data_IF_223483838746
#
_entry.id   IF_223483838746
#
_cell.length_a   1.000
_cell.length_b   1.000
_cell.length_c   1.000
_cell.angle_alpha   90.00
_cell.angle_beta   90.00
_cell.angle_gamma   90.00
#
_symmetry.space_group_name_H-M   'P 1'
#
loop_
_entity.id
_entity.type
_entity.pdbx_description
1 polymer ?
#
# COMPACT_ATOMS: atom_id res chain seq x y z
N UNK A 1 10.88 12.82 -10.37
CA UNK A 1 9.61 12.78 -10.49
C UNK A 1 9.19 14.30 -10.87
N UNK A 2 8.41 14.22 -12.37
CA UNK A 2 7.24 15.68 -12.15
C UNK A 2 6.81 15.98 -11.23
N UNK A 3 5.82 17.24 -11.20
CA UNK A 3 4.39 17.45 -10.98
C UNK A 3 3.36 16.71 -11.75
N UNK A 4 3.78 16.15 -13.06
CA UNK A 4 2.90 16.10 -13.78
C UNK A 4 2.26 14.13 -13.35
N UNK A 5 3.48 13.46 -12.65
CA UNK A 5 3.15 12.15 -12.40
C UNK A 5 2.63 12.31 -10.96
N UNK A 6 1.89 13.77 -10.16
CA UNK A 6 1.53 13.34 -8.77
C UNK A 6 0.72 14.54 -9.05
N UNK A 7 -0.46 14.91 -10.18
CA UNK A 7 -1.00 16.53 -9.57
C UNK A 7 -1.96 17.04 -8.79
N UNK A 8 -2.42 15.59 -8.86
CA UNK A 8 -3.67 15.26 -7.75
C UNK A 8 -3.09 15.01 -5.92
N UNK A 9 -2.23 14.01 -6.17
CA UNK A 9 -2.03 13.40 -5.27
C UNK A 9 -0.82 14.63 -4.47
N UNK A 10 0.09 15.18 -4.76
CA UNK A 10 0.68 16.11 -4.10
C UNK A 10 0.33 17.80 -4.23
N UNK A 11 0.69 18.45 -2.98
CA UNK A 11 0.23 19.97 -3.28
C UNK A 11 1.55 20.32 -2.26
N UNK A 12 1.81 21.91 -2.81
CA UNK A 12 2.19 23.06 -1.71
C UNK A 12 1.72 22.43 0.01
N UNK A 13 2.99 22.40 0.76
CA UNK A 13 2.16 22.18 1.79
C UNK A 13 2.52 20.66 2.27
N UNK A 14 2.61 19.64 1.44
CA UNK A 14 2.87 18.37 1.20
C UNK A 14 4.56 17.76 2.24
N UNK A 15 4.74 17.07 2.89
CA UNK A 15 5.87 17.50 4.01
C UNK A 15 7.22 16.67 3.12
N UNK A 16 6.74 15.86 1.96
CA UNK A 16 8.13 15.77 1.37
C UNK A 16 7.74 16.40 -0.31
N UNK A 17 9.24 17.05 -0.24
CA UNK A 17 9.03 17.85 -1.72
C UNK A 17 9.15 16.98 -3.10
N UNK A 18 8.88 17.07 -4.43
CA UNK A 18 9.24 16.87 -5.38
C UNK A 18 10.33 15.86 -5.59
N UNK A 19 11.48 16.24 -5.16
CA UNK A 19 12.60 16.17 -5.40
C UNK A 19 13.15 14.80 -4.54
N UNK A 20 12.29 14.85 -3.26
CA UNK A 20 12.45 13.70 -2.39
C UNK A 20 11.52 12.59 -2.66
N UNK A 21 10.62 12.55 -4.01
CA UNK A 21 10.12 11.31 -4.24
C UNK A 21 10.35 10.80 -5.70
N UNK A 22 10.52 9.21 -6.31
CA UNK A 22 10.93 8.53 -7.15
C UNK A 22 9.89 7.38 -7.51
N UNK A 23 9.50 7.88 -8.94
CA UNK A 23 8.37 6.57 -9.77
C UNK A 23 9.38 5.48 -9.59
N UNK A 24 9.06 4.45 -9.23
CA UNK A 24 9.48 3.06 -9.65
C UNK A 24 8.41 2.49 -10.39
N UNK A 25 8.76 1.20 -11.59
CA UNK A 25 8.19 0.97 -12.28
C UNK A 25 8.93 -0.45 -12.14
N UNK A 26 7.95 -1.45 -12.21
CA UNK A 26 8.32 -2.67 -11.93
C UNK A 26 6.59 -3.79 -12.46
N UNK A 27 7.58 -4.94 -12.69
CA UNK A 27 6.78 -6.60 -12.86
C UNK A 27 6.12 -6.64 -11.09
N UNK A 28 4.86 -6.98 -12.06
CA UNK A 28 4.20 -8.32 -10.61
C UNK A 28 3.61 -9.19 -11.65
N UNK A 29 2.92 -10.54 -10.47
CA UNK A 29 1.83 -10.78 -10.77
C UNK A 29 0.62 -10.35 -10.72
N UNK A 30 -0.17 -10.31 -11.90
CA UNK A 30 -1.46 -9.98 -11.75
C UNK A 30 -2.42 -11.36 -11.26
N UNK A 31 -4.01 -11.72 -10.23
CA UNK A 31 -5.18 -12.43 -9.80
C UNK A 31 -5.06 -13.17 -11.33
N UNK A 32 -4.67 -12.75 -12.37
CA UNK A 32 -4.87 -13.58 -13.80
C UNK A 32 -3.77 -14.62 -14.19
N UNK A 33 -2.71 -14.68 -13.36
CA UNK A 33 -1.41 -15.56 -13.09
C UNK A 33 -0.44 -15.32 -14.26
N UNK A 34 -0.68 -13.55 -14.88
CA UNK A 34 0.05 -13.13 -16.12
C UNK A 34 0.95 -11.72 -15.52
N UNK A 35 2.59 -11.80 -15.84
CA UNK A 35 3.16 -10.61 -15.63
C UNK A 35 2.30 -9.66 -16.30
N UNK A 36 2.65 -8.02 -14.87
CA UNK A 36 2.10 -7.40 -15.33
C UNK A 36 3.12 -5.84 -15.04
N UNK A 37 2.84 -4.83 -15.52
CA UNK A 37 3.89 -3.58 -15.12
C UNK A 37 3.20 -2.92 -14.57
N UNK A 38 3.76 -2.35 -13.35
CA UNK A 38 3.01 -1.47 -11.78
C UNK A 38 4.18 -0.34 -12.03
N UNK A 39 3.24 0.52 -10.95
CA UNK A 39 4.08 1.76 -10.74
C UNK A 39 3.92 2.49 -9.50
N UNK A 40 4.92 2.57 -8.58
CA UNK A 40 4.53 2.69 -7.52
C UNK A 40 5.49 4.37 -7.28
N UNK A 41 4.51 5.20 -6.35
CA UNK A 41 5.27 6.63 -6.21
C UNK A 41 5.55 6.24 -5.03
N UNK A 42 7.23 6.81 -4.14
CA UNK A 42 8.04 6.42 -3.28
C UNK A 42 8.45 7.75 -2.14
N UNK A 43 8.89 7.41 -1.79
CA UNK A 43 10.36 8.07 -0.86
C UNK A 43 11.50 8.06 -1.92
N UNK A 44 12.44 9.10 -1.97
CA UNK A 44 13.77 8.36 -2.72
C UNK A 44 14.44 7.15 -1.71
N UNK A 45 14.50 8.07 -0.68
CA UNK A 45 15.53 6.71 0.66
C UNK A 45 15.00 5.60 0.42
N UNK A 46 13.90 4.76 0.19
CA UNK A 46 13.62 3.45 0.83
C UNK A 46 13.13 2.86 -1.18
N UNK A 47 12.87 3.70 -2.07
CA UNK A 47 13.21 3.49 -3.41
C UNK A 47 13.49 1.79 -3.91
N UNK A 48 14.85 1.65 -3.47
CA UNK A 48 15.49 0.62 -3.96
C UNK A 48 15.26 -0.19 -2.96
N UNK A 49 15.03 -0.42 -1.57
CA UNK A 49 14.27 -1.19 -0.46
C UNK A 49 13.14 -1.44 -1.30
N UNK A 50 12.14 -0.98 -1.28
CA UNK A 50 11.12 -1.19 -1.54
C UNK A 50 11.27 -2.14 -2.78
N UNK A 51 12.28 -1.88 -4.01
CA UNK A 51 11.75 -2.54 -5.03
C UNK A 51 12.21 -3.75 -5.12
N UNK A 52 13.65 -3.93 -3.91
CA UNK A 52 13.50 -5.50 -3.28
C UNK A 52 12.56 -6.35 -2.60
N UNK A 53 11.97 -5.64 -2.41
CA UNK A 53 10.91 -6.19 -1.60
C UNK A 53 9.78 -6.44 -2.56
N UNK A 54 9.47 -5.90 -3.76
CA UNK A 54 8.50 -6.31 -4.92
C UNK A 54 9.00 -7.71 -5.96
N UNK A 55 10.65 -7.45 -5.93
CA UNK A 55 10.83 -8.34 -6.67
C UNK A 55 11.15 -9.73 -5.85
N UNK A 56 11.00 -9.62 -3.90
CA UNK A 56 10.32 -11.16 -3.71
C UNK A 56 9.19 -11.56 -3.44
N UNK A 57 8.35 -10.12 -4.31
CA UNK A 57 6.70 -10.50 -4.52
C UNK A 57 6.82 -11.36 -5.46
N UNK A 58 7.53 -11.01 -5.97
CA UNK A 58 7.47 -11.16 -7.90
C UNK A 58 7.50 -13.13 -7.69
N UNK A 59 8.76 -13.16 -7.09
CA UNK A 59 9.49 -14.52 -6.91
C UNK A 59 8.29 -15.69 -6.36
N UNK A 60 8.14 -15.20 -5.12
CA UNK A 60 7.37 -16.27 -4.56
C UNK A 60 5.27 -16.23 -5.38
N UNK A 61 5.39 -15.39 -6.48
CA UNK A 61 4.02 -15.38 -7.41
C UNK A 61 2.97 -14.13 -6.49
N UNK A 62 3.40 -13.86 -5.40
CA UNK A 62 2.50 -12.74 -4.73
C UNK A 62 1.42 -12.21 -5.90
N UNK A 63 0.22 -12.48 -5.63
CA UNK A 63 -0.79 -11.59 -6.87
C UNK A 63 -1.19 -10.41 -6.23
N UNK A 64 -1.10 -9.27 -7.34
CA UNK A 64 -1.42 -8.22 -6.99
C UNK A 64 -2.49 -7.69 -8.09
N UNK A 65 -3.67 -7.01 -7.24
CA UNK A 65 -4.73 -6.92 -8.18
C UNK A 65 -4.63 -5.34 -9.64
N UNK A 66 -3.93 -4.48 -8.99
CA UNK A 66 -3.81 -3.33 -9.55
C UNK A 66 -2.80 -2.64 -9.19
N UNK A 67 -1.62 -1.95 -9.67
CA UNK A 67 -0.36 -1.37 -9.12
C UNK A 67 -0.37 0.05 -9.55
N UNK A 68 -0.93 1.57 -9.24
CA UNK A 68 -0.85 2.35 -10.01
C UNK A 68 -0.77 3.55 -9.63
N UNK A 69 -0.40 4.60 -9.66
CA UNK A 69 0.03 6.04 -8.38
C UNK A 69 -1.64 6.73 -8.12
N UNK A 70 -1.75 6.84 -7.13
CA UNK A 70 -3.01 7.02 -6.37
C UNK A 70 -3.69 8.50 -7.05
N UNK A 71 -2.84 9.35 -8.24
CA UNK A 71 -3.03 10.60 -8.86
C UNK A 71 -3.75 9.87 -9.96
N UNK A 72 -4.16 8.62 -10.69
CA UNK A 72 -4.70 8.01 -11.32
C UNK A 72 -6.39 8.14 -11.17
N UNK A 73 -6.61 8.53 -9.43
CA UNK A 73 -7.79 8.33 -9.11
C UNK A 73 -7.86 9.63 -8.00
N UNK A 74 -7.65 10.94 -9.31
CA UNK A 74 -7.51 12.06 -8.59
C UNK A 74 -7.11 12.02 -7.12
N UNK A 75 -6.05 11.86 -6.93
CA UNK A 75 -5.90 11.65 -5.05
C UNK A 75 -6.95 11.24 -4.27
N UNK A 76 -8.06 10.73 -4.52
CA UNK A 76 -8.87 10.03 -4.17
C UNK A 76 -8.22 8.26 -3.46
N UNK A 77 -8.51 8.52 -1.96
CA UNK A 77 -8.05 7.19 -1.22
C UNK A 77 -9.09 6.07 -1.39
N UNK A 78 -10.16 6.48 -1.41
CA UNK A 78 -11.27 5.12 -1.54
C UNK A 78 -11.53 5.07 -2.49
N UNK A 79 -11.68 6.09 -3.88
CA UNK A 79 -11.30 5.38 -5.08
C UNK A 79 -9.95 4.17 -5.61
N UNK A 80 -9.28 4.76 -4.76
CA UNK A 80 -8.38 3.33 -5.15
C UNK A 80 -8.49 2.55 -4.81
N UNK A 81 -8.67 2.60 -3.22
CA UNK A 81 -9.49 1.38 -2.50
C UNK A 81 -10.23 0.22 -2.96
N UNK A 82 -11.34 0.88 -3.34
CA UNK A 82 -12.47 0.36 -4.28
C UNK A 82 -12.03 -0.28 -5.52
N UNK A 83 -10.92 0.30 -5.97
CA UNK A 83 -10.13 -0.23 -7.38
C UNK A 83 -9.21 -1.15 -6.87
N UNK A 84 -9.23 -1.69 -6.07
CA UNK A 84 -8.26 -2.41 -4.98
C UNK A 84 -6.66 -2.21 -5.58
N UNK A 85 -6.51 -1.36 -5.78
CA UNK A 85 -4.86 -0.55 -6.05
C UNK A 85 -3.90 -0.79 -4.88
N UNK A 86 -3.14 -1.44 -5.00
CA UNK A 86 -1.81 -1.55 -4.24
C UNK A 86 -1.58 0.03 -5.11
N UNK A 87 -1.24 0.78 -3.79
CA UNK A 87 -0.57 2.10 -3.63
C UNK A 87 0.42 2.57 -2.77
N UNK A 88 1.09 3.29 -2.77
CA UNK A 88 1.86 4.06 -1.58
C UNK A 88 2.33 5.98 -1.51
N UNK A 89 2.39 6.61 -2.13
CA UNK A 89 1.96 7.96 -2.25
C UNK A 89 1.09 8.44 -2.20
N UNK A 90 0.23 9.12 -0.94
CA UNK A 90 -0.68 9.95 -1.25
C UNK A 90 -0.54 10.87 -0.29
N UNK A 91 -0.31 12.09 -0.62
CA UNK A 91 -0.44 13.47 0.48
C UNK A 91 -1.44 13.98 1.31
N UNK A 92 -1.93 13.15 2.17
CA UNK A 92 -3.29 13.55 3.07
C UNK A 92 -2.64 13.08 4.74
N UNK A 93 -3.63 13.35 5.35
CA UNK A 93 -3.66 13.26 6.83
C UNK A 93 -4.00 11.90 7.15
N UNK A 94 -3.86 11.29 8.28
CA UNK A 94 -3.89 9.77 8.60
C UNK A 94 -5.66 10.05 8.53
N UNK A 95 -6.56 9.17 8.85
CA UNK A 95 -7.77 8.97 9.09
C UNK A 95 -7.94 8.87 10.30
N UNK A 96 -9.07 10.06 10.94
CA UNK A 96 -9.25 11.31 11.91
C UNK A 96 -8.46 11.69 12.53
N UNK A 97 -7.29 12.20 12.06
CA UNK A 97 -6.03 12.40 12.76
C UNK A 97 -5.88 13.67 11.87
N UNK A 98 -5.44 14.79 12.91
CA UNK A 98 -4.89 16.44 12.22
C UNK A 98 -3.83 16.27 11.84
N UNK A 99 -2.44 15.09 11.75
CA UNK A 99 -1.20 14.38 11.30
C UNK A 99 -1.22 14.01 10.31
N UNK A 100 -0.41 13.92 9.29
CA UNK A 100 -0.06 13.50 7.82
C UNK A 100 0.15 12.12 7.96
N UNK A 101 -0.45 11.21 7.47
CA UNK A 101 0.28 9.49 6.78
C UNK A 101 1.08 9.69 6.79
N UNK A 102 1.53 8.25 6.85
CA UNK A 102 3.21 8.06 6.50
C UNK A 102 2.94 7.82 4.34
N UNK A 103 1.82 7.33 4.07
CA UNK A 103 1.84 7.77 2.64
C UNK A 103 2.31 9.34 2.31
N UNK A 104 2.11 10.28 2.89
CA UNK A 104 2.53 11.25 2.66
C UNK A 104 4.02 11.23 2.69
N UNK A 105 4.73 10.78 2.99
CA UNK A 105 6.00 10.84 2.90
C UNK A 105 6.25 10.11 2.24
N UNK A 106 5.59 8.95 1.73
CA UNK A 106 6.18 8.13 0.61
C UNK A 106 6.95 6.60 1.46
N UNK A 107 6.53 6.60 3.16
CA UNK A 107 6.74 5.69 3.57
C UNK A 107 6.04 4.89 3.82
N UNK A 108 4.94 4.31 3.49
CA UNK A 108 4.09 3.31 2.99
C UNK A 108 3.48 3.05 1.91
N UNK A 109 3.12 1.40 1.73
CA UNK A 109 2.45 0.44 0.80
C UNK A 109 1.34 -0.04 1.08
N UNK A 110 0.57 0.44 0.65
CA UNK A 110 -1.20 -0.64 1.01
C UNK A 110 -1.24 -1.58 -0.35
N UNK A 111 -1.03 -2.57 0.31
CA UNK A 111 -1.56 -4.22 -0.27
C UNK A 111 -2.47 -4.74 -0.62
N UNK A 112 -3.07 -4.89 -1.90
CA UNK A 112 -4.93 -5.59 -2.20
C UNK A 112 -5.83 -5.12 -1.43
N UNK A 113 -6.15 -3.76 -0.76
CA UNK A 113 -6.57 -3.23 -0.58
C UNK A 113 -7.84 -4.40 0.11
N UNK A 114 -8.91 -4.56 -1.11
CA UNK A 114 -9.78 -5.64 -1.13
C UNK A 114 -9.73 -7.17 -0.10
N UNK A 115 -8.72 -7.64 -0.33
CA UNK A 115 -7.87 -8.61 -0.26
C UNK A 115 -7.66 -8.30 1.66
N UNK A 116 -6.75 -7.52 1.39
CA UNK A 116 -6.28 -6.81 2.99
C UNK A 116 -6.81 -5.65 3.97
N UNK A 117 -8.15 -5.63 3.72
CA UNK A 117 -8.87 -4.25 4.37
C UNK A 117 -8.42 -4.02 5.87
N UNK A 118 -8.60 -2.46 5.89
CA UNK A 118 -8.65 -1.94 7.29
C UNK A 118 -9.88 -2.53 8.10
N UNK A 119 -9.29 -3.44 9.43
CA UNK A 119 -10.85 -3.33 10.04
C UNK A 119 -10.91 -3.12 11.15
N UNK A 120 -11.93 -2.25 11.71
CA UNK A 120 -12.02 -0.75 12.67
C UNK A 120 -12.26 -1.93 13.78
N UNK A 121 -11.81 -1.69 15.24
CA UNK A 121 -12.01 -2.32 16.43
C UNK A 121 -13.33 -3.30 16.77
N UNK A 122 -14.19 -2.72 16.43
CA UNK A 122 -15.62 -3.57 16.02
C UNK A 122 -15.72 -4.65 15.26
N UNK A 123 -14.77 -4.76 14.31
CA UNK A 123 -15.11 -5.60 13.39
C UNK A 123 -15.46 -4.93 11.97
N UNK A 124 -15.99 -4.03 11.91
CA UNK A 124 -16.50 -3.37 10.94
C UNK A 124 -15.31 -3.01 9.82
N UNK A 125 -15.65 -2.54 8.61
CA UNK A 125 -14.73 -2.17 7.26
C UNK A 125 -15.57 -1.38 6.30
N UNK A 126 -14.81 0.01 5.91
CA UNK A 126 -15.58 0.97 5.04
C UNK A 126 -16.02 0.13 4.07
N UNK A 127 -15.29 -1.15 3.47
CA UNK A 127 -15.32 -1.09 1.71
C UNK A 127 -15.65 -2.56 1.76
N UNK A 128 -17.56 -3.07 1.25
CA UNK A 128 -17.64 -3.85 1.35
C UNK A 128 -17.97 -4.59 0.19
N UNK A 129 -16.88 -4.43 -0.44
CA UNK A 129 -15.94 -5.26 -1.74
C UNK A 129 -15.13 -6.29 -0.95
N UNK A 130 -14.76 -6.42 0.51
CA UNK A 130 -13.73 -6.94 1.23
C UNK A 130 -14.05 -7.12 2.76
N UNK A 131 -15.49 -7.59 2.49
CA UNK A 131 -16.39 -8.90 3.63
C UNK A 131 -15.71 -9.50 3.69
N UNK A 132 -15.55 -9.99 2.79
CA UNK A 132 -14.80 -12.04 2.51
C UNK A 132 -13.38 -11.88 3.07
N UNK A 133 -12.73 -11.07 3.15
CA UNK A 133 -11.70 -10.62 3.90
C UNK A 133 -11.38 -10.30 5.14
N UNK A 134 -12.86 -9.84 6.18
CA UNK A 134 -11.90 -9.45 7.31
C UNK A 134 -11.85 -10.08 8.31
N UNK A 135 -12.52 -11.55 8.32
CA UNK A 135 -11.99 -12.48 9.12
C UNK A 135 -11.17 -13.18 8.90
N UNK A 136 -9.39 -13.65 9.90
CA UNK A 136 -8.00 -13.83 9.71
C UNK A 136 -8.17 -15.37 10.82
N UNK A 137 -7.61 -16.29 10.70
CA UNK A 137 -6.80 -16.32 8.90
C UNK A 137 -7.73 -16.54 8.34
N UNK A 138 -7.28 -16.28 6.49
CA UNK A 138 -7.87 -16.45 5.87
C UNK A 138 -7.21 -17.02 4.01
N UNK A 139 -6.76 -18.38 3.63
CA UNK A 139 -6.55 -18.51 2.63
C UNK A 139 -7.09 -18.89 1.33
N UNK A 140 -6.77 -17.40 0.70
CA UNK A 140 -7.11 -17.12 -0.38
C UNK A 140 -5.99 -16.31 -1.36
N UNK A 141 -5.68 -16.15 -2.31
CA UNK A 141 -4.72 -15.36 -3.28
C UNK A 141 -4.94 -13.82 -2.60
N UNK A 142 -3.66 -13.35 -2.90
CA UNK A 142 -3.54 -12.08 -2.01
C UNK A 142 -3.96 -11.88 -0.62
N UNK A 143 -4.26 -12.69 0.39
CA UNK A 143 -4.74 -12.61 1.66
C UNK A 143 -3.41 -12.52 2.73
N UNK A 144 -3.05 -11.66 3.07
CA UNK A 144 -2.14 -11.54 4.09
C UNK A 144 -2.56 -12.22 5.78
N UNK A 145 -1.72 -12.59 6.39
CA UNK A 145 -1.89 -13.49 7.67
C UNK A 145 -0.59 -13.07 8.08
N UNK A 146 -0.56 -13.32 9.53
CA UNK A 146 0.79 -12.69 10.47
C UNK A 146 1.61 -14.34 9.97
N UNK A 147 3.12 -14.04 10.14
CA UNK A 147 4.26 -14.82 9.71
C UNK A 147 4.22 -15.14 7.59
N UNK A 148 3.25 -14.69 7.25
CA UNK A 148 3.46 -14.82 5.85
C UNK A 148 4.48 -14.36 5.21
N UNK A 149 5.38 -14.68 4.06
CA UNK A 149 6.51 -14.67 3.28
C UNK A 149 6.43 -12.98 2.83
N UNK A 150 4.98 -11.93 3.03
CA UNK A 150 4.92 -11.07 2.26
C UNK A 150 5.25 -10.09 3.73
N UNK A 151 5.34 -10.64 5.11
CA UNK A 151 5.41 -9.89 6.15
C UNK A 151 6.45 -10.25 6.38
N UNK A 152 7.14 -11.12 6.43
CA UNK A 152 8.91 -11.38 6.29
C UNK A 152 9.51 -10.13 5.41
N UNK A 153 9.17 -10.15 4.09
CA UNK A 153 9.68 -9.81 3.05
C UNK A 153 10.01 -7.98 3.49
N UNK A 154 8.78 -7.23 3.85
CA UNK A 154 8.46 -6.10 4.50
C UNK A 154 9.37 -5.99 5.81
N UNK A 155 9.36 -6.99 6.85
CA UNK A 155 9.93 -6.70 7.65
C UNK A 155 11.41 -6.74 7.26
N UNK A 156 12.23 -7.35 6.61
CA UNK A 156 13.56 -7.60 6.40
C UNK A 156 14.41 -5.94 5.70
N UNK A 157 13.77 -5.10 5.34
CA UNK A 157 13.28 -3.50 4.94
C UNK A 157 13.36 -2.92 6.64
N UNK A 158 12.86 -3.75 7.31
CA UNK A 158 12.59 -2.86 8.66
C UNK A 158 11.22 -2.24 8.99
N UNK A 159 9.93 -2.73 7.85
CA UNK A 159 8.86 -1.78 7.97
C UNK A 159 7.95 -2.92 8.82
N UNK A 160 6.96 -2.02 9.64
CA UNK A 160 6.09 -2.90 10.37
C UNK A 160 4.81 -3.38 9.55
N UNK A 161 3.82 -3.89 9.90
CA UNK A 161 2.73 -4.14 9.23
C UNK A 161 1.08 -4.08 10.29
N UNK A 162 0.70 -3.61 9.63
CA UNK A 162 -0.58 -2.81 10.46
C UNK A 162 -1.84 -3.79 10.86
N UNK A 163 -1.71 -5.28 10.35
CA UNK A 163 -2.33 -6.30 10.51
C UNK A 163 -2.06 -6.95 12.20
N UNK A 164 -0.54 -6.20 12.73
CA UNK A 164 -0.39 -6.40 14.19
C UNK A 164 -0.04 -5.57 14.93
N UNK A 165 -1.24 -4.40 14.65
CA UNK A 165 -1.06 -3.30 16.02
C UNK A 165 -2.64 -4.02 16.94
N UNK A 166 -2.72 -3.13 17.89
CA UNK A 166 -3.59 -3.30 18.81
C UNK A 166 -5.03 -2.55 18.50
N UNK A 167 -6.09 -3.35 18.56
CA UNK A 167 -7.48 -2.88 18.31
C UNK A 167 -7.44 -2.95 16.83
N UNK A 168 -7.65 -2.23 15.72
CA UNK A 168 -7.89 -1.69 14.57
C UNK A 168 -6.76 -2.57 13.57
N UNK A 169 -7.44 -3.22 12.75
CA UNK A 169 -6.51 -3.89 11.78
C UNK A 169 -6.11 -3.21 9.85
N UNK A 170 -5.11 -2.81 10.58
CA UNK A 170 -4.53 -2.40 8.76
C UNK A 170 -4.18 -3.35 8.05
N UNK A 171 -4.79 -4.33 7.24
CA UNK A 171 -3.90 -5.80 6.63
C UNK A 171 -3.02 -5.35 5.60
N UNK A 172 -3.80 -4.13 4.73
CA UNK A 172 -3.36 -3.58 3.61
C UNK A 172 -1.47 -2.82 3.91
N UNK A 173 -1.63 -2.65 5.36
CA UNK A 173 -0.59 -1.24 5.36
C UNK A 173 0.75 -1.96 5.90
N UNK A 174 1.96 -1.46 4.87
CA UNK A 174 3.19 -1.70 5.18
C UNK A 174 3.59 -0.10 5.30
N UNK A 175 4.69 0.18 6.82
CA UNK A 175 5.17 1.38 7.05
C UNK A 175 5.98 0.93 7.51
N UNK A 176 7.18 2.16 7.47
CA UNK A 176 8.58 2.43 7.95
C UNK A 176 8.56 2.46 9.93
N UNK A 177 7.17 3.17 9.86
CA UNK A 177 7.20 3.43 11.81
C UNK A 177 6.50 1.97 11.86
N UNK A 178 5.96 1.41 11.22
CA UNK A 178 5.34 0.30 11.65
C UNK A 178 4.17 0.70 12.25
N UNK A 179 3.39 1.90 12.19
CA UNK A 179 2.33 3.02 12.26
C UNK A 179 1.53 3.56 10.57
#
# INVERSE_FOLDING_TARGET
MSRDDVRQSWRPGCPVPLSGLRKITMTYWGFDDQAHTGVLVINKKVAEDVASVFGKLYEMRYPIRRMVPVDVYKGSDNDSIDADNTSAFNCRNATGSGNWSNHAYGLAVDLNPRENPYVYANGSNAHRNADAFVDRPLKKPGVINSGDRVVRAFGQIGWGWGGSWSGAKDYQHFSENGR
#
